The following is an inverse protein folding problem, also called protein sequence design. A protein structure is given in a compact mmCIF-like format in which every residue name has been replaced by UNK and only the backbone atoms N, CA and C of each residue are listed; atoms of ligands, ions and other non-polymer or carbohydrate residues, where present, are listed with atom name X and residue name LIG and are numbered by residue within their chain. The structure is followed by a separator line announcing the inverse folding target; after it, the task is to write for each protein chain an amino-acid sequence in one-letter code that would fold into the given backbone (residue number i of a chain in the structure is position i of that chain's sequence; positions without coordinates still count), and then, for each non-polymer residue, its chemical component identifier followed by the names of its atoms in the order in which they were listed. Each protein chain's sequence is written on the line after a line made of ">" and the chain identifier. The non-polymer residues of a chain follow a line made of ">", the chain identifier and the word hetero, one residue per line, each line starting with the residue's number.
data_IF_987881733296
#
_entry.id   IF_987881733296
#
_cell.length_a   1.000
_cell.length_b   1.000
_cell.length_c   1.000
_cell.angle_alpha   90.00
_cell.angle_beta   90.00
_cell.angle_gamma   90.00
#
_symmetry.space_group_name_H-M   'P 1'
#
loop_
_entity.id
_entity.type
_entity.pdbx_description
1 polymer ?
#
# COMPACT_ATOMS: atom_id res chain seq x y z
N UNK A 1 -30.36 -61.94 36.59
CA UNK A 1 -28.79 -61.00 36.40
C UNK A 1 -29.53 -60.26 35.22
N UNK A 2 -29.74 -58.97 35.87
CA UNK A 2 -29.86 -57.56 35.39
C UNK A 2 -29.50 -57.07 34.13
N UNK A 3 -30.47 -57.00 33.13
CA UNK A 3 -30.83 -56.59 31.53
C UNK A 3 -30.82 -54.80 31.47
N UNK A 4 -30.31 -54.36 32.84
CA UNK A 4 -31.02 -53.15 33.16
C UNK A 4 -29.76 -52.02 32.97
N UNK A 5 -29.12 -52.06 32.55
CA UNK A 5 -27.49 -51.26 32.44
C UNK A 5 -27.09 -50.93 30.96
N UNK A 6 -27.71 -51.30 30.04
CA UNK A 6 -27.35 -51.34 28.54
C UNK A 6 -27.88 -49.58 27.81
N UNK A 7 -29.08 -49.52 28.05
CA UNK A 7 -29.75 -48.17 27.74
C UNK A 7 -28.99 -46.82 28.46
N UNK A 8 -28.34 -46.29 29.29
CA UNK A 8 -27.97 -45.18 29.63
C UNK A 8 -26.62 -44.82 28.57
N UNK A 9 -25.66 -45.41 28.32
CA UNK A 9 -24.70 -44.93 27.58
C UNK A 9 -24.95 -44.52 26.00
N UNK A 10 -26.05 -44.51 25.32
CA UNK A 10 -26.24 -44.05 23.95
C UNK A 10 -26.98 -42.52 23.61
N UNK A 11 -26.89 -42.02 24.76
CA UNK A 11 -27.32 -40.68 25.11
C UNK A 11 -26.44 -39.48 25.03
N UNK A 12 -25.46 -39.70 25.23
CA UNK A 12 -24.13 -38.26 25.81
C UNK A 12 -23.66 -38.17 24.27
N UNK A 13 -23.49 -38.87 23.29
CA UNK A 13 -23.08 -39.18 22.42
C UNK A 13 -23.59 -38.08 20.80
N UNK A 14 -24.96 -37.55 20.89
CA UNK A 14 -25.23 -37.02 20.14
C UNK A 14 -25.46 -35.81 20.40
N UNK A 15 -24.67 -35.02 21.26
CA UNK A 15 -24.86 -33.46 21.40
C UNK A 15 -23.27 -32.93 20.82
N UNK A 16 -22.26 -33.27 20.43
CA UNK A 16 -21.07 -33.00 20.05
C UNK A 16 -21.38 -32.47 18.36
N UNK A 17 -21.67 -32.72 17.80
CA UNK A 17 -22.00 -32.42 16.21
C UNK A 17 -22.92 -31.21 15.75
N UNK A 18 -22.82 -30.22 16.70
CA UNK A 18 -23.36 -28.84 16.56
C UNK A 18 -22.32 -27.88 16.95
N UNK A 19 -21.51 -27.59 16.46
CA UNK A 19 -20.52 -26.48 16.48
C UNK A 19 -19.22 -26.49 15.06
N UNK A 20 -19.74 -26.68 14.16
CA UNK A 20 -19.02 -25.71 13.45
C UNK A 20 -19.48 -25.50 12.26
N UNK A 21 -19.93 -24.05 12.20
CA UNK A 21 -20.60 -23.22 11.57
C UNK A 21 -19.28 -22.61 11.14
N UNK A 22 -18.86 -23.37 9.93
CA UNK A 22 -17.46 -22.85 9.06
C UNK A 22 -18.51 -21.33 8.11
N UNK A 23 -18.33 -20.61 8.65
CA UNK A 23 -18.57 -19.12 7.83
C UNK A 23 -17.98 -19.94 5.92
N UNK A 24 -19.24 -19.37 5.09
CA UNK A 24 -19.08 -19.92 3.92
C UNK A 24 -17.37 -19.10 3.74
N UNK A 25 -16.37 -19.58 3.47
CA UNK A 25 -14.98 -19.48 2.68
C UNK A 25 -16.00 -18.85 1.16
N UNK A 26 -16.28 -17.37 1.05
CA UNK A 26 -16.39 -17.10 -0.48
C UNK A 26 -14.72 -17.02 -0.85
N UNK A 27 -15.15 -17.99 -2.24
CA UNK A 27 -13.41 -17.81 -2.89
C UNK A 27 -13.65 -16.04 -3.60
N UNK A 28 -12.73 -15.74 -3.56
CA UNK A 28 -12.66 -14.42 -4.30
C UNK A 28 -12.58 -14.58 -5.79
N UNK A 29 -13.31 -13.78 -6.71
CA UNK A 29 -13.68 -13.62 -7.67
C UNK A 29 -12.21 -12.83 -8.23
N UNK A 30 -11.71 -11.87 -7.40
CA UNK A 30 -10.43 -11.37 -7.48
C UNK A 30 -9.09 -11.62 -7.04
N UNK A 31 -8.15 -11.97 -7.53
CA UNK A 31 -7.09 -11.93 -6.19
C UNK A 31 -6.06 -10.83 -7.12
N UNK A 32 -6.03 -9.58 -6.39
CA UNK A 32 -4.84 -8.56 -7.03
C UNK A 32 -3.66 -8.75 -6.26
N UNK A 33 -2.67 -7.82 -7.03
CA UNK A 33 -1.16 -7.93 -6.12
C UNK A 33 -0.82 -6.07 -6.07
N UNK A 34 -0.33 -5.71 -4.70
CA UNK A 34 0.06 -4.43 -4.87
C UNK A 34 1.23 -4.86 -3.87
N UNK A 35 2.49 -3.83 -4.92
CA UNK A 35 3.54 -3.97 -4.83
C UNK A 35 3.93 -2.74 -3.86
N UNK A 36 5.01 -3.16 -2.68
CA UNK A 36 5.75 -1.72 -2.18
C UNK A 36 6.75 -2.28 -1.68
N UNK A 37 8.23 -1.52 -1.97
CA UNK A 37 9.27 -1.38 -1.73
C UNK A 37 9.75 -1.36 -0.12
N UNK A 38 8.70 -0.90 0.48
CA UNK A 38 9.02 -0.47 2.09
C UNK A 38 8.92 -1.53 2.94
N UNK A 39 9.20 -1.51 4.06
CA UNK A 39 8.88 -2.77 5.16
C UNK A 39 7.35 -2.67 5.12
N UNK A 40 6.66 -4.23 6.05
CA UNK A 40 5.28 -4.12 6.09
C UNK A 40 4.74 -3.44 7.51
N UNK A 41 5.95 -2.87 8.44
CA UNK A 41 5.33 -2.25 9.46
C UNK A 41 6.02 -0.38 9.24
N UNK A 42 6.03 -0.16 7.46
CA UNK A 42 6.36 0.86 7.03
C UNK A 42 4.53 2.02 7.27
N UNK A 43 4.89 3.12 7.29
CA UNK A 43 3.27 3.69 7.51
C UNK A 43 2.53 3.90 5.93
N UNK A 44 3.32 4.34 4.81
CA UNK A 44 2.27 4.09 3.63
C UNK A 44 1.91 2.30 3.32
N UNK A 45 3.51 1.58 3.97
CA UNK A 45 2.68 -0.20 3.44
C UNK A 45 1.70 -0.02 4.75
N UNK A 46 1.23 0.16 6.11
CA UNK A 46 -0.01 -0.05 6.62
C UNK A 46 -1.45 0.56 6.00
N UNK A 47 -1.21 1.79 5.25
CA UNK A 47 -1.93 2.25 4.67
C UNK A 47 -2.38 1.61 3.17
N UNK A 48 -1.57 0.76 2.73
CA UNK A 48 -1.62 -0.19 1.05
C UNK A 48 -2.19 -1.26 2.42
N UNK A 49 -2.27 -1.72 2.85
CA UNK A 49 -3.04 -2.90 3.82
C UNK A 49 -4.58 -2.18 4.46
N UNK A 50 -4.12 -1.49 5.03
CA UNK A 50 -5.78 -0.99 5.13
C UNK A 50 -6.67 -0.64 3.81
N UNK A 51 -6.45 -0.24 3.12
CA UNK A 51 -6.91 -0.49 1.32
C UNK A 51 -7.46 -1.34 0.98
N UNK A 52 -6.40 -2.73 1.36
CA UNK A 52 -6.45 -3.66 0.34
C UNK A 52 -7.70 -4.73 1.60
N UNK A 53 -7.65 -4.40 3.36
CA UNK A 53 -8.90 -4.53 3.86
C UNK A 53 -10.13 -4.39 3.76
N UNK A 54 -10.30 -3.11 3.47
CA UNK A 54 -11.45 -1.78 3.16
C UNK A 54 -12.00 -2.66 1.82
N UNK A 55 -11.48 -2.61 0.84
CA UNK A 55 -11.28 -2.98 -0.30
C UNK A 55 -12.20 -4.82 -0.02
N UNK A 56 -11.66 -5.67 0.41
CA UNK A 56 -11.75 -7.09 0.52
C UNK A 56 -13.26 -6.98 1.90
N UNK A 57 -13.27 -6.15 2.92
CA UNK A 57 -14.61 -5.86 3.25
C UNK A 57 -15.92 -5.11 2.69
N UNK A 58 -15.88 -4.79 1.95
CA UNK A 58 -16.97 -3.98 0.92
C UNK A 58 -17.45 -4.41 -0.22
N UNK A 59 -16.51 -5.12 -0.80
CA UNK A 59 -16.71 -6.34 -1.91
C UNK A 59 -17.16 -7.58 -1.52
N UNK A 60 -17.41 -8.15 0.19
CA UNK A 60 -18.07 -9.04 0.81
C UNK A 60 -16.94 -10.31 0.84
N UNK A 61 -15.66 -10.13 0.17
CA UNK A 61 -14.61 -11.41 -0.08
C UNK A 61 -14.11 -10.93 -1.26
N UNK A 62 -14.98 -10.38 -2.08
CA UNK A 62 -15.24 -10.55 -3.84
C UNK A 62 -13.51 -10.41 -4.42
N UNK A 63 -13.24 -9.50 -4.07
CA UNK A 63 -11.84 -8.73 -4.61
C UNK A 63 -10.89 -9.06 -3.09
N UNK A 64 -10.08 -9.62 -3.77
CA UNK A 64 -8.81 -9.45 -2.50
C UNK A 64 -7.31 -9.19 -2.82
N UNK A 65 -6.79 -8.24 -1.76
CA UNK A 65 -5.76 -7.38 -2.86
C UNK A 65 -4.63 -7.85 -1.92
N UNK A 66 -3.37 -8.11 -2.40
CA UNK A 66 -2.48 -9.04 -1.77
C UNK A 66 -1.17 -8.18 -1.61
N UNK A 67 -1.21 -7.11 -0.02
CA UNK A 67 0.30 -6.31 0.01
C UNK A 67 1.47 -7.37 -0.21
N UNK A 68 2.21 -6.83 -1.08
CA UNK A 68 3.67 -7.31 -1.08
C UNK A 68 4.68 -6.23 -1.09
N UNK A 69 5.44 -6.13 0.57
CA UNK A 69 6.32 -5.16 0.92
C UNK A 69 7.43 -6.02 0.81
N UNK A 70 8.52 -5.20 1.35
CA UNK A 70 9.91 -5.39 1.56
C UNK A 70 10.43 -5.35 -0.30
N UNK A 71 9.99 -4.92 -0.94
CA UNK A 71 10.26 -5.36 -2.87
C UNK A 71 10.64 -6.34 -3.06
N UNK A 72 9.76 -7.34 -2.35
CA UNK A 72 9.38 -8.53 -3.31
C UNK A 72 9.51 -8.72 -4.43
N UNK A 73 8.86 -7.67 -5.35
CA UNK A 73 8.78 -7.80 -6.78
C UNK A 73 9.74 -6.77 -7.36
N UNK A 74 10.61 -6.38 -6.94
CA UNK A 74 12.03 -5.76 -7.07
C UNK A 74 11.97 -4.50 -6.54
N UNK A 75 12.90 -3.36 -7.73
CA UNK A 75 13.16 -1.99 -7.12
C UNK A 75 11.71 -1.30 -7.85
N UNK A 76 11.41 -0.22 -6.99
CA UNK A 76 10.52 1.11 -7.61
C UNK A 76 10.46 0.92 -9.14
N UNK A 77 11.40 0.79 -9.81
CA UNK A 77 11.82 1.15 -11.18
C UNK A 77 11.12 -0.27 -11.88
N UNK A 78 11.42 -1.33 -11.74
CA UNK A 78 11.05 -2.66 -11.88
C UNK A 78 9.69 -2.70 -11.77
N UNK A 79 9.05 -2.70 -10.90
CA UNK A 79 7.71 -2.16 -10.36
C UNK A 79 6.82 -1.41 -11.21
N UNK A 80 7.51 -0.26 -11.40
CA UNK A 80 6.68 0.69 -12.48
C UNK A 80 6.57 -0.16 -13.64
N UNK A 81 7.65 -0.67 -14.13
CA UNK A 81 7.59 -1.37 -15.32
C UNK A 81 6.35 -2.62 -15.45
N UNK A 82 6.57 -3.06 -14.64
CA UNK A 82 5.54 -4.02 -14.32
C UNK A 82 4.14 -3.61 -14.21
N UNK A 83 4.06 -2.77 -13.57
CA UNK A 83 2.01 -2.11 -13.97
C UNK A 83 1.62 -1.95 -14.82
N UNK A 84 2.69 -1.27 -16.18
CA UNK A 84 2.26 -1.30 -17.42
C UNK A 84 2.14 -2.34 -18.17
N UNK A 85 2.46 -3.31 -17.72
CA UNK A 85 2.37 -4.72 -18.81
C UNK A 85 1.42 -5.68 -17.77
N UNK A 86 0.74 -5.48 -16.66
CA UNK A 86 -0.15 -6.18 -15.85
C UNK A 86 0.63 -7.10 -15.05
N UNK A 87 1.55 -6.99 -14.69
CA UNK A 87 2.62 -7.87 -13.51
C UNK A 87 2.76 -7.74 -12.21
N UNK A 88 1.46 -6.77 -12.12
CA UNK A 88 1.34 -6.18 -10.64
C UNK A 88 0.15 -5.15 -11.01
N UNK A 89 -0.53 -4.85 -10.06
CA UNK A 89 -2.47 -4.10 -10.32
C UNK A 89 -2.42 -3.21 -9.27
N UNK A 90 -1.49 -2.85 -8.36
CA UNK A 90 -1.34 -2.07 -8.00
C UNK A 90 0.45 -1.63 -7.12
N UNK A 91 0.53 -0.43 -7.42
CA UNK A 91 1.98 0.18 -6.83
C UNK A 91 2.05 1.06 -5.61
N UNK A 92 2.70 1.17 -4.88
CA UNK A 92 3.29 2.57 -4.60
C UNK A 92 4.62 2.72 -5.29
N UNK A 93 5.11 3.63 -5.75
CA UNK A 93 6.07 4.17 -5.82
C UNK A 93 6.73 5.43 -5.91
N UNK A 94 7.61 5.88 -5.31
CA UNK A 94 8.48 7.33 -5.45
C UNK A 94 8.29 8.04 -6.95
N UNK A 95 7.78 9.56 -6.56
CA UNK A 95 7.29 10.29 -7.59
C UNK A 95 8.72 10.60 -8.97
N UNK A 96 10.42 10.15 -7.64
CA UNK A 96 11.42 10.38 -9.01
C UNK A 96 11.21 8.97 -9.48
N UNK A 97 10.73 8.15 -9.52
CA UNK A 97 10.43 7.10 -10.81
C UNK A 97 9.91 7.52 -11.68
N UNK A 98 9.08 7.99 -11.64
CA UNK A 98 7.60 8.54 -12.30
C UNK A 98 7.94 9.48 -13.26
N UNK A 99 8.80 10.53 -13.00
CA UNK A 99 8.89 11.60 -13.67
C UNK A 99 9.92 11.42 -15.00
N UNK A 100 10.55 10.66 -14.92
CA UNK A 100 10.61 10.89 -16.86
C UNK A 100 10.00 10.17 -17.96
N UNK A 101 8.68 9.40 -17.37
CA UNK A 101 7.45 9.56 -18.07
C UNK A 101 6.25 10.68 -18.01
N UNK A 102 6.15 11.46 -17.00
CA UNK A 102 5.83 12.50 -16.54
C UNK A 102 6.27 13.47 -16.02
N UNK A 103 7.02 14.19 -16.70
CA UNK A 103 7.80 15.56 -16.58
C UNK A 103 7.39 16.74 -15.86
N UNK A 104 5.79 16.84 -15.65
CA UNK A 104 5.35 17.98 -15.02
C UNK A 104 5.13 17.57 -14.15
N UNK A 105 5.11 16.55 -12.91
CA UNK A 105 5.16 15.73 -11.74
C UNK A 105 6.62 16.16 -10.96
N UNK A 106 7.53 16.69 -11.47
CA UNK A 106 8.76 17.26 -11.33
C UNK A 106 8.92 18.53 -10.41
N UNK A 107 7.63 19.24 -10.45
CA UNK A 107 7.91 20.45 -9.70
C UNK A 107 7.19 19.85 -8.32
N UNK A 108 6.50 18.51 -8.30
CA UNK A 108 6.39 18.24 -6.75
C UNK A 108 7.54 17.79 -5.82
N UNK A 109 8.72 17.70 -7.04
CA UNK A 109 9.93 17.30 -6.17
C UNK A 109 10.38 18.48 -5.37
N UNK A 110 10.36 19.65 -5.61
CA UNK A 110 11.08 20.95 -5.56
C UNK A 110 11.26 21.22 -3.79
N UNK A 111 12.49 20.92 -3.36
CA UNK A 111 12.41 22.02 -2.13
C UNK A 111 11.51 23.09 -1.68
N UNK A 112 11.63 23.35 -0.69
CA UNK A 112 10.27 23.77 0.23
C UNK A 112 8.96 24.16 -0.71
N UNK A 113 8.81 23.44 -1.66
CA UNK A 113 7.58 23.97 -2.20
C UNK A 113 6.41 24.15 -1.37
N UNK A 114 6.15 23.20 -0.36
CA UNK A 114 4.91 23.35 1.04
C UNK A 114 5.53 24.56 1.84
N UNK A 115 4.74 24.99 2.27
CA UNK A 115 4.74 25.80 3.66
C UNK A 115 5.06 25.03 5.13
N UNK A 116 4.43 23.94 5.37
CA UNK A 116 3.88 22.71 5.64
C UNK A 116 2.88 21.87 5.89
N UNK A 117 3.23 20.75 6.18
CA UNK A 117 2.18 19.76 6.12
C UNK A 117 0.87 19.64 5.92
N UNK A 118 0.22 20.82 6.57
CA UNK A 118 -1.43 21.05 6.34
C UNK A 118 -1.88 22.04 4.51
N UNK A 119 -0.84 22.77 4.55
CA UNK A 119 -0.34 23.17 3.01
C UNK A 119 -0.43 22.24 1.95
N UNK A 120 0.64 21.56 2.19
CA UNK A 120 0.51 20.09 1.16
C UNK A 120 -0.07 19.40 0.86
N UNK A 121 -0.97 19.00 1.96
CA UNK A 121 -2.17 18.54 1.61
C UNK A 121 -3.81 18.82 1.10
N UNK A 122 -3.66 20.17 1.32
CA UNK A 122 -4.47 21.05 0.51
C UNK A 122 -4.58 20.82 -0.28
N UNK A 123 -2.90 20.57 -1.13
CA UNK A 123 -2.57 20.58 -2.38
C UNK A 123 -2.94 19.58 -3.62
N UNK A 124 -2.53 18.74 -2.84
CA UNK A 124 -2.68 17.12 -2.90
C UNK A 124 -4.08 16.52 -2.75
N UNK A 125 -4.70 16.88 -2.06
CA UNK A 125 -6.26 16.71 -1.75
C UNK A 125 -7.06 17.13 -2.66
N UNK A 126 -6.26 18.58 -2.89
CA UNK A 126 -7.39 19.44 -4.17
C UNK A 126 -7.36 19.42 -5.81
N UNK A 127 -7.87 20.65 -6.43
CA UNK A 127 -8.25 19.97 -7.72
C UNK A 127 -6.58 20.16 -8.36
N UNK A 128 -5.71 20.67 -7.70
CA UNK A 128 -4.17 20.96 -8.33
C UNK A 128 -4.24 19.17 -8.42
N UNK A 129 -3.58 18.19 -6.98
CA UNK A 129 -3.52 16.65 -6.73
C UNK A 129 -4.13 16.19 -7.90
N UNK A 130 -5.59 16.17 -8.07
CA UNK A 130 -6.14 15.70 -8.66
C UNK A 130 -6.14 15.42 -10.11
N UNK A 131 -5.54 16.80 -10.87
CA UNK A 131 -5.32 16.88 -11.87
C UNK A 131 -3.69 16.01 -12.28
N UNK A 132 -2.50 16.08 -11.12
CA UNK A 132 -1.39 15.61 -11.41
C UNK A 132 -1.80 13.81 -11.38
N UNK A 133 -2.73 13.50 -10.65
CA UNK A 133 -3.27 12.48 -10.78
C UNK A 133 -4.06 11.85 -11.95
N UNK A 134 -4.47 12.70 -12.45
CA UNK A 134 -5.03 12.47 -13.88
C UNK A 134 -3.66 11.98 -15.30
N UNK A 135 -2.73 12.89 -14.92
CA UNK A 135 -1.77 12.68 -16.21
C UNK A 135 -1.38 11.24 -16.21
N UNK A 136 -1.28 10.49 -15.04
CA UNK A 136 -1.35 9.18 -15.24
C UNK A 136 -1.75 8.28 -16.26
N UNK A 137 -2.78 8.75 -16.69
CA UNK A 137 -3.96 8.43 -17.47
C UNK A 137 -3.51 8.24 -18.93
N UNK A 138 -2.48 9.26 -19.37
CA UNK A 138 -1.91 9.15 -20.32
C UNK A 138 -0.70 8.10 -20.57
N UNK A 139 -0.27 7.70 -19.18
CA UNK A 139 0.82 5.78 -19.66
C UNK A 139 0.01 4.70 -19.44
N UNK A 140 -1.40 4.53 -19.65
CA UNK A 140 -2.65 3.60 -19.15
C UNK A 140 -2.28 2.82 -17.71
N UNK A 141 -2.24 3.83 -17.07
CA UNK A 141 -2.55 4.14 -15.65
C UNK A 141 -3.20 4.63 -15.11
N UNK A 142 -3.64 4.46 -13.38
CA UNK A 142 -4.51 5.39 -12.78
C UNK A 142 -3.97 5.33 -11.51
N UNK A 143 -3.87 7.22 -11.47
CA UNK A 143 -3.50 7.74 -10.06
C UNK A 143 -4.61 7.48 -9.05
N UNK A 144 -4.67 7.07 -8.06
CA UNK A 144 -5.40 6.96 -7.05
C UNK A 144 -5.38 7.79 -5.96
N UNK A 145 -4.00 7.91 -5.44
CA UNK A 145 -3.95 8.57 -4.40
C UNK A 145 -2.07 9.34 -3.92
N UNK A 146 -1.91 10.09 -3.20
CA UNK A 146 -0.85 10.74 -2.38
C UNK A 146 -0.13 9.86 -1.51
N UNK A 147 0.84 9.71 -0.78
CA UNK A 147 1.27 9.24 0.14
C UNK A 147 2.36 10.37 0.76
N UNK A 148 2.82 10.69 1.62
CA UNK A 148 3.76 11.88 2.14
C UNK A 148 5.01 10.41 3.01
N UNK A 149 5.92 11.09 2.52
CA UNK A 149 7.52 9.90 3.31
C UNK A 149 8.01 10.95 4.26
N UNK A 150 7.30 11.80 4.79
CA UNK A 150 8.14 12.67 5.82
C UNK A 150 9.04 13.79 5.10
N UNK A 151 9.40 14.57 6.18
CA UNK A 151 10.49 15.47 5.76
C UNK A 151 12.32 15.19 5.49
N UNK A 152 13.08 15.49 4.65
CA UNK A 152 14.30 14.67 4.59
C UNK A 152 15.28 15.79 5.68
N UNK A 153 16.30 15.14 5.70
CA UNK A 153 17.35 15.78 6.85
C UNK A 153 18.68 15.23 5.81
N UNK A 154 19.50 16.55 6.14
CA UNK A 154 20.84 16.00 6.25
C UNK A 154 21.55 15.31 6.90
N UNK A 155 22.31 14.27 6.74
CA UNK A 155 23.24 13.27 7.51
C UNK A 155 24.35 13.57 7.15
N UNK A 156 24.92 13.87 8.10
CA UNK A 156 26.46 14.74 7.70
C UNK A 156 27.52 14.24 9.02
N UNK A 157 29.01 13.72 8.37
CA UNK A 157 29.96 14.18 9.90
C UNK A 157 30.09 15.54 10.61
N UNK A 158 29.39 16.74 10.33
CA UNK A 158 29.97 17.96 10.92
C UNK A 158 28.57 18.28 10.56
N UNK A 159 27.75 19.08 11.64
CA UNK A 159 26.72 20.14 11.41
C UNK A 159 26.97 20.89 9.82
N UNK A 160 25.29 21.07 9.58
CA UNK A 160 25.14 21.44 8.43
C UNK A 160 24.46 23.15 8.95
N UNK A 161 24.84 23.95 9.20
CA UNK A 161 24.11 24.89 9.65
C UNK A 161 23.78 26.38 8.64
N UNK A 162 24.26 26.33 7.53
CA UNK A 162 24.54 27.34 6.36
C UNK A 162 24.64 26.52 5.19
N UNK A 163 24.49 27.20 4.19
CA UNK A 163 24.37 26.93 2.53
C UNK A 163 26.35 26.92 2.18
N UNK A 164 26.45 27.50 3.13
CA UNK A 164 28.41 27.74 2.84
C UNK A 164 28.64 26.73 3.59
N UNK A 165 27.96 25.68 4.21
CA UNK A 165 28.74 24.59 4.70
C UNK A 165 28.47 23.17 3.67
N UNK A 166 27.80 23.43 3.07
CA UNK A 166 27.54 22.30 1.77
C UNK A 166 28.36 22.42 0.12
N UNK A 167 28.81 23.83 0.36
CA UNK A 167 29.94 23.87 -0.83
C UNK A 167 30.99 22.56 -1.09
N UNK A 168 31.39 22.32 -2.00
CA UNK A 168 31.83 21.28 -2.26
C UNK A 168 31.64 19.73 -1.77
N UNK A 169 30.61 19.69 -1.53
CA UNK A 169 30.37 18.30 -0.73
C UNK A 169 29.46 17.50 -2.21
N UNK A 170 29.26 16.51 -1.76
CA UNK A 170 28.60 15.72 -2.85
C UNK A 170 27.35 15.16 -1.95
N UNK A 171 26.37 14.99 -2.25
CA UNK A 171 24.94 14.98 -1.60
C UNK A 171 24.30 14.00 -2.16
N UNK A 172 24.21 12.56 -1.47
CA UNK A 172 23.64 11.56 -2.08
C UNK A 172 22.07 11.32 -1.20
#
# INVERSE_FOLDING_TARGET
>A
MRRRTFLAGLGFAALQLAGCSAKPQTTPDYVLTYADNQPAGYPTTQGAQYFADLVQQQTGGKVVIQVKANGEYGSEQQVWEQLAIGGVDFARVSLSVVTDDLPRLNVLLLPYLYRDADHMWRVLDGSIGAEFLQDFTAQGRVGLSWYDAGARSFYARQPVRSLNDLQGKTIR
#
